data_IF_139531541915
#
_entry.id   IF_139531541915
#
_cell.length_a   1.000
_cell.length_b   1.000
_cell.length_c   1.000
_cell.angle_alpha   90.00
_cell.angle_beta   90.00
_cell.angle_gamma   90.00
#
_symmetry.space_group_name_H-M   'P 1'
#
loop_
_entity.id
_entity.type
_entity.pdbx_description
1 polymer ?
#
# COMPACT_ATOMS: atom_id res chain seq x y z
N UNK A 1 3.07 -19.44 -5.04
CA UNK A 1 2.23 -18.88 -4.33
C UNK A 1 2.75 -18.92 -2.74
N UNK A 2 2.43 -17.77 -2.33
CA UNK A 2 3.02 -17.22 -1.21
C UNK A 2 2.76 -17.08 0.17
N UNK A 3 2.49 -17.47 1.15
CA UNK A 3 1.68 -17.76 2.68
C UNK A 3 2.22 -16.33 3.29
N UNK A 4 0.89 -15.76 4.05
CA UNK A 4 1.21 -14.24 5.02
C UNK A 4 1.92 -15.30 6.25
N UNK A 5 3.09 -14.75 6.59
CA UNK A 5 3.32 -14.88 7.89
C UNK A 5 3.34 -14.08 9.14
N UNK A 6 3.77 -12.85 8.75
CA UNK A 6 3.36 -11.78 9.87
C UNK A 6 3.03 -10.61 9.35
N UNK A 7 2.14 -9.90 9.89
CA UNK A 7 1.98 -8.37 9.91
C UNK A 7 2.61 -7.49 10.81
N UNK A 8 3.83 -6.96 9.98
CA UNK A 8 4.61 -6.15 11.03
C UNK A 8 4.23 -4.40 10.79
N UNK A 9 4.74 -3.59 11.73
CA UNK A 9 4.75 -2.25 12.03
C UNK A 9 5.63 -1.81 12.08
N UNK A 10 6.40 -0.97 10.95
CA UNK A 10 7.58 -0.44 10.60
C UNK A 10 7.44 0.99 11.28
N UNK A 11 8.24 1.75 11.91
CA UNK A 11 8.34 3.06 12.56
C UNK A 11 8.53 3.94 11.42
N UNK A 12 7.61 4.95 11.52
CA UNK A 12 7.53 6.39 10.77
C UNK A 12 6.29 5.56 9.58
N UNK A 13 5.64 4.57 9.32
CA UNK A 13 4.58 4.32 8.37
C UNK A 13 3.59 3.89 9.22
N UNK A 14 2.16 4.24 8.85
CA UNK A 14 1.27 4.11 8.97
C UNK A 14 0.55 2.72 8.53
N UNK A 15 0.49 2.36 7.34
CA UNK A 15 0.18 0.73 6.95
C UNK A 15 1.44 -0.14 7.59
N UNK A 16 0.43 -1.20 7.78
CA UNK A 16 1.62 -2.27 8.18
C UNK A 16 1.74 -2.90 6.89
N UNK A 17 2.98 -3.57 7.06
CA UNK A 17 3.48 -4.59 6.21
C UNK A 17 3.46 -6.02 6.09
N UNK A 18 2.78 -6.75 5.50
CA UNK A 18 3.01 -8.18 5.30
C UNK A 18 4.15 -9.02 4.83
N UNK A 19 4.55 -9.93 6.26
CA UNK A 19 6.11 -10.67 5.56
C UNK A 19 5.22 -12.09 4.72
N UNK A 20 5.79 -12.04 3.43
CA UNK A 20 5.54 -12.92 2.82
C UNK A 20 6.39 -14.28 2.76
N UNK A 21 6.61 -15.37 2.51
CA UNK A 21 7.37 -16.42 2.71
C UNK A 21 6.73 -17.26 1.01
N UNK A 22 7.72 -17.22 0.08
CA UNK A 22 7.40 -17.98 -1.07
C UNK A 22 8.92 -18.48 -1.28
N UNK A 23 8.81 -19.73 -1.45
CA UNK A 23 9.72 -21.16 -1.88
C UNK A 23 11.20 -20.71 -1.03
N UNK A 24 11.21 -20.47 0.15
CA UNK A 24 12.17 -19.96 1.46
C UNK A 24 12.47 -18.99 1.02
N UNK A 25 11.76 -17.74 0.67
CA UNK A 25 12.53 -16.42 0.44
C UNK A 25 11.57 -15.59 1.21
N UNK A 26 11.47 -14.22 2.34
CA UNK A 26 10.85 -13.41 2.70
C UNK A 26 10.79 -12.36 1.94
N UNK A 27 9.89 -11.84 1.85
CA UNK A 27 9.22 -10.72 0.88
C UNK A 27 8.61 -9.54 1.76
N UNK A 28 8.61 -8.08 1.72
CA UNK A 28 7.85 -7.64 2.23
C UNK A 28 6.72 -6.86 1.28
N UNK A 29 5.45 -7.02 1.22
CA UNK A 29 4.52 -6.18 0.37
C UNK A 29 3.48 -5.49 1.42
N UNK A 30 3.19 -4.31 1.49
CA UNK A 30 2.09 -3.55 1.88
C UNK A 30 0.99 -4.60 1.92
N UNK A 31 0.27 -4.20 3.21
CA UNK A 31 -0.51 -5.41 3.57
C UNK A 31 -1.85 -4.45 2.88
N UNK A 32 -3.05 -5.18 2.06
CA UNK A 32 -4.10 -4.80 2.15
C UNK A 32 -5.36 -5.38 3.72
N UNK A 33 -6.20 -4.25 3.04
CA UNK A 33 -7.26 -4.42 4.46
C UNK A 33 -8.11 -5.80 3.91
N UNK A 34 -8.01 -6.39 5.37
CA UNK A 34 -8.69 -7.93 5.69
C UNK A 34 -7.17 -9.18 5.42
N UNK A 35 -6.28 -8.49 5.11
CA UNK A 35 -5.19 -10.14 5.20
C UNK A 35 -5.10 -10.19 6.66
N UNK A 36 -5.14 -11.67 6.85
CA UNK A 36 -4.91 -12.33 7.70
C UNK A 36 -3.48 -12.82 7.69
N UNK A 37 -2.68 -13.85 9.16
CA UNK A 37 -1.74 -14.26 9.15
C UNK A 37 -2.17 -15.45 8.11
N UNK A 38 -1.43 -16.46 7.75
CA UNK A 38 -1.79 -17.69 6.92
C UNK A 38 -2.63 -17.79 5.40
N UNK A 39 -2.72 -16.62 5.42
CA UNK A 39 -3.47 -16.35 3.98
C UNK A 39 -2.82 -16.74 3.16
N UNK A 40 -3.36 -17.10 1.81
CA UNK A 40 -2.54 -17.34 0.65
C UNK A 40 -2.68 -16.61 -0.33
N UNK A 41 -1.51 -16.13 -0.81
CA UNK A 41 -1.40 -14.77 -1.52
C UNK A 41 -1.12 -15.45 -3.14
N UNK A 42 -1.66 -14.76 -4.24
CA UNK A 42 -0.73 -15.35 -5.23
C UNK A 42 -0.29 -14.44 -6.16
N UNK A 43 1.04 -14.42 -7.04
CA UNK A 43 1.62 -13.42 -7.35
C UNK A 43 1.66 -14.39 -9.09
N UNK A 44 1.58 -13.17 -10.01
CA UNK A 44 1.63 -13.07 -11.18
C UNK A 44 2.79 -12.47 -11.71
N UNK A 45 3.62 -12.23 -13.33
CA UNK A 45 4.59 -11.90 -13.62
C UNK A 45 5.17 -10.00 -13.21
N UNK A 46 6.23 -9.84 -13.50
CA UNK A 46 7.03 -9.20 -12.64
C UNK A 46 7.29 -7.98 -13.02
N UNK A 47 5.90 -7.27 -13.05
CA UNK A 47 6.14 -5.88 -13.29
C UNK A 47 5.38 -4.59 -12.52
N UNK A 48 6.32 -4.15 -11.21
CA UNK A 48 5.80 -3.75 -10.28
C UNK A 48 5.01 -2.20 -10.12
N UNK A 49 4.08 -1.81 -9.77
CA UNK A 49 3.38 -0.54 -10.11
C UNK A 49 3.28 -0.17 -8.91
N UNK A 50 4.49 1.34 -8.39
CA UNK A 50 4.42 1.98 -7.20
C UNK A 50 3.49 3.15 -6.95
N UNK A 51 2.30 2.85 -6.84
CA UNK A 51 1.49 3.84 -6.91
C UNK A 51 0.46 3.69 -5.59
N UNK A 52 0.15 4.56 -4.29
CA UNK A 52 -0.93 4.38 -3.68
C UNK A 52 -0.67 3.54 -2.24
N UNK A 53 0.70 3.68 -1.33
CA UNK A 53 0.92 3.08 -0.74
C UNK A 53 1.11 3.42 0.70
N UNK A 54 0.34 4.70 0.38
CA UNK A 54 -0.13 5.25 2.30
C UNK A 54 -1.60 4.00 2.77
N UNK A 55 -1.28 4.68 3.82
CA UNK A 55 -2.29 3.77 4.34
C UNK A 55 -4.09 4.66 4.01
N UNK A 56 -4.84 3.55 3.68
CA UNK A 56 -6.38 4.03 3.25
C UNK A 56 -6.35 4.46 1.77
N UNK A 57 -5.16 4.58 1.08
CA UNK A 57 -4.89 4.74 -0.60
C UNK A 57 -5.09 3.83 -1.38
N UNK A 58 -6.15 4.23 -2.71
CA UNK A 58 -6.33 3.59 -3.32
C UNK A 58 -6.40 3.99 -4.61
N UNK A 59 -6.57 2.85 -6.01
CA UNK A 59 -6.64 3.60 -7.19
C UNK A 59 -7.64 2.75 -7.58
N UNK A 60 -8.56 3.81 -8.73
CA UNK A 60 -9.44 3.08 -9.73
C UNK A 60 -9.02 2.92 -10.76
N UNK A 61 -9.57 2.13 -11.59
CA UNK A 61 -9.44 1.29 -12.79
C UNK A 61 -10.38 2.17 -13.54
N UNK A 62 -10.30 2.89 -14.60
CA UNK A 62 -11.09 3.94 -15.41
C UNK A 62 -11.43 3.15 -16.58
N UNK A 63 -10.40 2.63 -17.06
CA UNK A 63 -10.35 2.34 -18.72
C UNK A 63 -9.18 1.71 -19.25
N UNK A 64 -9.86 0.00 -20.04
CA UNK A 64 -8.24 -0.23 -21.33
C UNK A 64 -8.81 -0.01 -22.07
N UNK A 65 -7.13 0.45 -22.84
CA UNK A 65 -7.10 0.70 -24.19
C UNK A 65 -6.12 -0.37 -24.54
N UNK A 66 -7.77 -1.56 -24.98
CA UNK A 66 -6.59 -2.51 -25.83
C UNK A 66 -5.36 -2.27 -27.20
N UNK A 67 -5.91 -1.25 -27.95
CA UNK A 67 -5.09 -0.94 -29.07
C UNK A 67 -3.88 -0.57 -28.89
N UNK A 68 -3.40 -0.07 -27.70
CA UNK A 68 -2.00 0.38 -27.19
C UNK A 68 -1.80 -0.22 -25.93
N UNK A 69 -2.37 -1.34 -25.46
CA UNK A 69 -2.08 -2.14 -24.06
C UNK A 69 -1.71 -1.02 -23.09
N UNK A 70 -2.88 -0.11 -22.82
CA UNK A 70 -2.51 0.70 -21.91
C UNK A 70 -3.82 1.01 -20.54
N UNK A 71 -3.66 0.88 -19.43
CA UNK A 71 -4.53 1.17 -19.02
C UNK A 71 -4.70 2.38 -18.35
N UNK A 72 -5.99 3.33 -17.83
CA UNK A 72 -6.39 4.71 -17.12
C UNK A 72 -6.13 4.18 -15.86
N UNK A 73 -5.63 4.56 -14.97
CA UNK A 73 -6.03 4.50 -13.46
C UNK A 73 -6.05 6.11 -13.14
N UNK A 74 -7.12 6.11 -12.32
CA UNK A 74 -7.60 7.32 -11.59
C UNK A 74 -6.18 7.11 -10.31
N UNK A 75 -5.62 8.04 -10.22
CA UNK A 75 -4.88 8.07 -8.67
C UNK A 75 -5.61 8.81 -7.33
N UNK A 76 -5.37 8.39 -6.26
CA UNK A 76 -5.61 8.91 -4.93
C UNK A 76 -5.59 10.38 -5.03
N UNK A 77 -5.02 10.95 -5.83
CA UNK A 77 -4.82 12.62 -5.87
C UNK A 77 -5.88 13.30 -6.98
N UNK A 78 -6.87 11.91 -7.25
CA UNK A 78 -8.16 12.28 -8.51
C UNK A 78 -7.29 12.57 -9.56
N UNK A 79 -6.05 12.86 -9.91
CA UNK A 79 -5.28 12.85 -11.30
C UNK A 79 -5.34 11.61 -12.25
N UNK A 80 -5.92 11.68 -13.23
CA UNK A 80 -5.78 10.14 -14.34
C UNK A 80 -4.42 9.84 -14.95
N UNK A 81 -3.72 8.79 -14.75
CA UNK A 81 -2.50 8.80 -15.47
C UNK A 81 -2.70 7.50 -16.37
N UNK A 82 -1.62 7.37 -17.47
CA UNK A 82 -1.62 6.01 -17.98
C UNK A 82 -0.84 5.15 -17.73
N UNK A 83 -0.98 3.74 -17.67
CA UNK A 83 -0.01 2.91 -17.55
C UNK A 83 -0.05 2.22 -18.34
N UNK A 84 0.99 0.94 -18.81
CA UNK A 84 1.27 -0.39 -19.76
C UNK A 84 -0.26 -1.29 -18.70
N UNK A 85 -0.90 -2.02 -19.72
CA UNK A 85 -1.68 -2.80 -18.86
C UNK A 85 -0.97 -3.99 -18.60
N UNK A 86 0.80 -4.31 -18.49
CA UNK A 86 1.42 -5.40 -17.98
C UNK A 86 1.79 -5.28 -16.66
N UNK A 87 1.36 -4.04 -15.99
CA UNK A 87 2.02 -3.64 -14.96
C UNK A 87 0.88 -4.42 -13.41
N UNK A 88 1.44 -4.70 -12.38
CA UNK A 88 1.23 -5.54 -11.72
C UNK A 88 0.70 -4.65 -10.57
N UNK A 89 -0.61 -4.44 -10.32
CA UNK A 89 -1.58 -4.13 -8.84
C UNK A 89 -1.73 -5.15 -7.96
N UNK A 90 -1.98 -4.82 -6.79
CA UNK A 90 -2.46 -5.52 -5.06
C UNK A 90 -3.92 -5.15 -5.58
N UNK A 91 -4.99 -5.68 -5.31
CA UNK A 91 -6.01 -6.05 -5.17
C UNK A 91 -6.59 -5.44 -3.87
N UNK A 92 -7.29 -4.30 -4.09
CA UNK A 92 -7.49 -3.72 -2.57
C UNK A 92 -7.17 -2.28 -2.12
N UNK A 93 -7.73 -2.23 -1.11
CA UNK A 93 -7.02 -0.69 -0.02
C UNK A 93 -6.09 -1.44 0.81
N UNK A 94 -5.09 -0.15 1.09
CA UNK A 94 -3.73 -0.23 1.83
C UNK A 94 -4.64 -0.25 3.42
N UNK A 95 -4.33 -1.04 4.31
CA UNK A 95 -4.79 -0.95 5.45
C UNK A 95 -4.42 -0.03 6.24
N UNK A 96 -4.94 0.10 7.36
CA UNK A 96 -4.75 1.57 8.33
C UNK A 96 -5.32 2.37 7.76
N UNK A 97 -6.68 2.22 7.35
CA UNK A 97 -7.62 3.68 6.76
C UNK A 97 -8.10 4.44 8.19
N UNK A 98 -8.17 5.56 8.33
CA UNK A 98 -8.93 6.43 9.11
C UNK A 98 -8.24 7.41 10.32
N UNK A 99 -6.44 6.95 10.40
CA UNK A 99 -5.84 7.16 10.84
C UNK A 99 -5.80 9.10 11.00
N UNK A 100 -6.29 9.65 9.63
CA UNK A 100 -6.46 11.25 9.84
C UNK A 100 -7.19 11.91 11.04
N UNK A 101 -8.96 10.91 10.92
CA UNK A 101 -9.72 11.73 11.34
C UNK A 101 -9.73 11.92 12.74
N UNK A 102 -8.58 10.70 13.82
CA UNK A 102 -8.61 11.16 14.94
C UNK A 102 -7.92 12.00 15.13
N UNK A 103 -8.02 13.28 15.59
CA UNK A 103 -6.86 14.70 15.35
C UNK A 103 -6.36 14.68 16.67
N UNK A 104 -5.18 15.32 16.53
CA UNK A 104 -4.27 15.51 17.42
C UNK A 104 -4.14 16.66 18.48
N UNK A 105 -4.74 16.19 19.70
CA UNK A 105 -5.17 17.09 21.02
C UNK A 105 -4.04 17.64 21.66
N UNK A 106 -2.85 17.11 22.03
CA UNK A 106 -2.05 17.28 22.14
C UNK A 106 -0.41 17.69 21.56
N UNK A 107 0.14 18.65 22.05
CA UNK A 107 1.54 19.12 21.02
C UNK A 107 2.22 17.89 21.27
N UNK A 108 2.90 17.16 22.39
CA UNK A 108 3.69 15.87 22.82
C UNK A 108 3.43 14.88 21.61
N UNK A 109 1.93 14.75 21.64
CA UNK A 109 1.20 13.72 20.39
C UNK A 109 2.11 14.26 19.05
N UNK A 110 2.05 15.47 19.04
CA UNK A 110 2.45 15.85 17.59
C UNK A 110 4.15 15.59 17.40
N UNK A 111 4.61 16.01 18.31
CA UNK A 111 6.17 15.91 18.49
C UNK A 111 6.63 14.78 18.51
N UNK A 112 5.96 13.14 19.29
CA UNK A 112 6.36 11.85 18.86
C UNK A 112 6.36 11.42 17.76
N UNK A 113 5.11 12.15 17.13
CA UNK A 113 4.93 12.02 15.36
C UNK A 113 5.68 12.43 14.66
N UNK A 114 6.28 13.36 14.58
CA UNK A 114 6.73 14.74 13.74
C UNK A 114 8.30 13.93 13.96
N UNK A 115 8.98 13.56 14.88
CA UNK A 115 10.16 12.68 15.42
C UNK A 115 10.35 11.24 14.74
N UNK A 116 9.47 10.75 14.59
CA UNK A 116 9.17 9.07 14.01
C UNK A 116 9.56 9.31 12.63
N UNK A 117 9.34 10.45 12.30
CA UNK A 117 9.19 10.87 10.44
C UNK A 117 10.97 11.75 10.02
N UNK A 118 10.85 11.95 10.92
CA UNK A 118 12.56 12.71 10.77
C UNK A 118 11.77 14.15 10.31
N UNK A 119 11.10 14.87 10.43
CA UNK A 119 10.08 15.81 10.26
C UNK A 119 10.96 16.86 11.84
N UNK A 120 10.84 18.15 10.88
CA UNK A 120 11.08 19.05 11.80
C UNK A 120 9.87 19.68 12.73
N UNK A 121 9.92 19.52 14.48
CA UNK A 121 8.86 19.93 15.06
C UNK A 121 9.71 20.61 16.46
N UNK A 122 9.11 21.90 16.87
CA UNK A 122 7.52 22.66 16.17
C UNK A 122 7.57 23.05 14.92
#
# INVERSE_FOLDING_TARGET
>A
MATVVALEHERGKVAPFAIMEMKGKRFHIVATEGVSVGDKMYFGDDTKLNVAMTAGAFCTIENHRKESEQTVLKLPSGQKRIFSSNVRAIIGVVAGAGVTEKPLLKAGTAHYLRKSRGQLFP
#
